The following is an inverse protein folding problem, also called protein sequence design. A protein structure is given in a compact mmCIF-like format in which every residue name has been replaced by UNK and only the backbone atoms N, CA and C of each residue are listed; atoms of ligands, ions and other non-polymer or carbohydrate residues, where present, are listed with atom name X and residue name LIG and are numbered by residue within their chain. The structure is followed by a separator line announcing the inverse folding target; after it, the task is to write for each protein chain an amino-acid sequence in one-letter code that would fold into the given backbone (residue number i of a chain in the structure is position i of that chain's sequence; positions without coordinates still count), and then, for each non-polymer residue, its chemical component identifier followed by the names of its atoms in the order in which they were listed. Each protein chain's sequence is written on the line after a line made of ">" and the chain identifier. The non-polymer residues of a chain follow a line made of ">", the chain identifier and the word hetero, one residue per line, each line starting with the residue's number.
data_IF_653311409094
#
_entry.id   IF_653311409094
#
_cell.length_a   1.000
_cell.length_b   1.000
_cell.length_c   1.000
_cell.angle_alpha   90.00
_cell.angle_beta   90.00
_cell.angle_gamma   90.00
#
_symmetry.space_group_name_H-M   'P 1'
#
loop_
_entity.id
_entity.type
_entity.pdbx_description
1 polymer ?
2 non-polymer ?
3 non-polymer ?
4 water ?
#
# COMPACT_ATOMS: atom_id res chain seq x y z
N UNK A 1 -10.28 13.24 23.30
CA UNK A 1 -10.14 13.97 22.00
C UNK A 1 -9.87 12.98 20.85
N UNK A 2 -10.31 13.35 19.64
CA UNK A 2 -10.39 12.38 18.55
C UNK A 2 -10.58 13.07 17.19
N UNK A 3 -9.56 13.71 16.59
CA UNK A 3 -8.12 13.71 16.93
C UNK A 3 -7.38 12.63 16.16
N UNK A 4 -8.14 11.74 15.56
CA UNK A 4 -7.61 10.60 14.83
C UNK A 4 -7.96 10.76 13.35
N UNK A 5 -9.06 11.46 13.09
CA UNK A 5 -9.39 11.85 11.72
C UNK A 5 -8.23 12.66 11.13
N UNK A 6 -7.49 13.37 11.99
CA UNK A 6 -6.37 14.19 11.55
C UNK A 6 -5.19 13.33 11.09
N UNK A 7 -4.89 12.30 11.88
CA UNK A 7 -3.86 11.33 11.53
C UNK A 7 -4.26 10.53 10.29
N UNK A 8 -5.55 10.16 10.20
CA UNK A 8 -6.02 9.43 9.02
C UNK A 8 -5.90 10.31 7.81
N UNK A 9 -6.19 11.61 7.96
CA UNK A 9 -6.03 12.55 6.86
C UNK A 9 -4.57 12.64 6.44
N UNK A 10 -3.64 12.54 7.38
CA UNK A 10 -2.25 12.60 6.98
C UNK A 10 -1.78 11.36 6.24
N UNK A 11 -2.23 10.18 6.68
CA UNK A 11 -1.95 8.93 5.98
C UNK A 11 -2.58 9.00 4.57
N UNK A 12 -3.83 9.44 4.51
CA UNK A 12 -4.51 9.55 3.24
C UNK A 12 -3.70 10.47 2.36
N UNK A 13 -3.23 11.57 2.93
CA UNK A 13 -2.46 12.54 2.15
C UNK A 13 -1.11 12.00 1.68
N UNK A 14 -0.43 11.16 2.48
CA UNK A 14 0.85 10.59 2.06
C UNK A 14 0.62 9.50 1.01
N UNK A 15 -0.49 8.78 1.15
CA UNK A 15 -0.77 7.74 0.18
C UNK A 15 -1.13 8.42 -1.13
N UNK A 16 -1.79 9.57 -1.07
CA UNK A 16 -2.09 10.30 -2.30
C UNK A 16 -0.80 10.79 -2.96
N UNK A 17 0.20 11.14 -2.16
CA UNK A 17 1.50 11.48 -2.73
C UNK A 17 2.09 10.30 -3.48
N UNK A 18 2.00 9.11 -2.87
CA UNK A 18 2.50 7.87 -3.48
C UNK A 18 1.73 7.58 -4.76
N UNK A 19 0.43 7.87 -4.76
CA UNK A 19 -0.39 7.70 -5.98
C UNK A 19 0.15 8.64 -7.09
N UNK A 20 0.48 9.87 -6.72
CA UNK A 20 1.05 10.83 -7.66
C UNK A 20 2.36 10.39 -8.29
N UNK A 21 3.27 9.90 -7.45
CA UNK A 21 4.55 9.35 -7.88
C UNK A 21 4.36 8.20 -8.85
N UNK A 22 3.45 7.27 -8.50
CA UNK A 22 3.15 6.17 -9.41
C UNK A 22 2.52 6.66 -10.75
N UNK A 23 1.50 7.53 -10.70
CA UNK A 23 0.90 8.04 -11.96
C UNK A 23 1.95 8.73 -12.81
N UNK A 24 2.82 9.50 -12.19
CA UNK A 24 3.87 10.23 -12.92
C UNK A 24 4.75 9.31 -13.75
N UNK A 25 5.16 8.19 -13.15
CA UNK A 25 5.98 7.20 -13.87
C UNK A 25 5.17 6.52 -15.00
N UNK A 26 3.92 6.16 -14.70
CA UNK A 26 3.03 5.54 -15.69
C UNK A 26 2.82 6.41 -16.92
N UNK A 27 2.66 7.72 -16.70
CA UNK A 27 2.50 8.70 -17.76
C UNK A 27 3.72 8.72 -18.68
N UNK A 28 4.92 8.64 -18.09
CA UNK A 28 6.13 8.62 -18.89
C UNK A 28 6.18 7.36 -19.76
N UNK A 29 5.78 6.21 -19.19
CA UNK A 29 5.66 5.00 -20.02
C UNK A 29 4.63 5.19 -21.14
N UNK A 30 3.50 5.85 -20.82
CA UNK A 30 2.41 6.05 -21.80
C UNK A 30 2.87 6.88 -22.99
N UNK A 31 3.66 7.92 -22.72
CA UNK A 31 4.24 8.76 -23.75
C UNK A 31 5.42 8.10 -24.45
N UNK A 32 5.81 6.92 -24.01
CA UNK A 32 6.83 6.14 -24.71
C UNK A 32 8.28 6.55 -24.43
N UNK A 33 8.51 7.34 -23.37
CA UNK A 33 9.87 7.71 -22.97
C UNK A 33 10.63 6.53 -22.35
N UNK A 34 10.00 5.84 -21.39
CA UNK A 34 10.60 4.65 -20.79
C UNK A 34 9.66 3.45 -21.02
N UNK A 35 10.20 2.23 -20.98
CA UNK A 35 9.35 1.05 -21.10
C UNK A 35 8.49 0.97 -19.82
N UNK A 36 7.39 0.21 -19.89
CA UNK A 36 6.51 0.03 -18.75
C UNK A 36 7.32 -0.56 -17.57
N UNK A 37 8.18 -1.52 -17.90
CA UNK A 37 9.03 -2.14 -16.89
C UNK A 37 9.89 -1.07 -16.19
N UNK A 38 10.62 -0.22 -16.92
CA UNK A 38 11.40 0.86 -16.29
C UNK A 38 10.55 1.77 -15.40
N UNK A 39 9.35 2.08 -15.86
CA UNK A 39 8.46 2.95 -15.11
C UNK A 39 8.11 2.29 -13.75
N UNK A 40 7.74 1.01 -13.80
CA UNK A 40 7.38 0.27 -12.60
C UNK A 40 8.56 0.16 -11.65
N UNK A 41 9.75 -0.14 -12.19
CA UNK A 41 10.94 -0.22 -11.35
C UNK A 41 11.30 1.14 -10.68
N UNK A 42 11.15 2.24 -11.41
CA UNK A 42 11.43 3.56 -10.85
C UNK A 42 10.42 3.92 -9.71
N UNK A 43 9.15 3.57 -9.90
CA UNK A 43 8.14 3.78 -8.84
C UNK A 43 8.46 2.96 -7.60
N UNK A 44 8.80 1.69 -7.79
CA UNK A 44 9.14 0.81 -6.66
C UNK A 44 10.42 1.22 -5.93
N UNK A 45 11.42 1.67 -6.67
CA UNK A 45 12.64 2.17 -6.06
C UNK A 45 12.33 3.37 -5.12
N UNK A 46 11.48 4.29 -5.58
CA UNK A 46 11.09 5.44 -4.76
C UNK A 46 10.24 4.93 -3.54
N UNK A 47 9.26 4.09 -3.78
CA UNK A 47 8.43 3.58 -2.67
C UNK A 47 9.20 2.75 -1.67
N UNK A 48 10.17 1.98 -2.14
CA UNK A 48 10.99 1.18 -1.25
C UNK A 48 11.90 2.07 -0.34
N UNK A 49 12.34 3.18 -0.89
CA UNK A 49 13.33 4.05 -0.24
C UNK A 49 12.66 5.05 0.72
N UNK A 50 11.43 5.47 0.43
CA UNK A 50 10.74 6.52 1.19
C UNK A 50 10.20 6.03 2.55
N UNK A 51 10.24 6.92 3.53
CA UNK A 51 9.56 6.76 4.82
C UNK A 51 8.98 8.12 5.15
N UNK A 52 8.00 8.19 6.03
CA UNK A 52 7.59 9.48 6.55
C UNK A 52 7.37 9.40 8.05
N UNK A 53 7.39 10.57 8.69
CA UNK A 53 7.11 10.67 10.14
C UNK A 53 7.95 9.64 10.85
N UNK A 54 9.21 9.50 10.41
CA UNK A 54 10.13 8.53 10.99
C UNK A 54 10.11 7.19 10.22
N UNK A 55 9.28 6.26 10.68
CA UNK A 55 9.40 4.92 10.12
C UNK A 55 8.11 4.47 9.39
N UNK A 56 7.14 5.36 9.19
CA UNK A 56 5.94 4.96 8.44
C UNK A 56 6.32 4.67 6.98
N UNK A 57 5.66 3.69 6.38
CA UNK A 57 6.13 3.19 5.07
C UNK A 57 4.97 2.86 4.10
N UNK A 58 5.32 2.61 2.84
CA UNK A 58 4.35 2.28 1.79
C UNK A 58 4.58 0.82 1.38
N UNK A 59 3.55 0.11 0.88
CA UNK A 59 3.79 -1.17 0.23
C UNK A 59 2.97 -1.19 -1.05
N UNK A 60 3.27 -2.13 -1.93
CA UNK A 60 2.52 -2.30 -3.15
C UNK A 60 2.13 -3.76 -3.26
N UNK A 61 0.85 -4.03 -3.51
CA UNK A 61 0.46 -5.37 -3.92
C UNK A 61 -0.39 -5.30 -5.19
N UNK A 62 -0.61 -6.44 -5.85
CA UNK A 62 -1.44 -6.43 -7.07
C UNK A 62 -2.81 -7.04 -6.77
N UNK A 63 -3.58 -7.29 -7.82
CA UNK A 63 -5.00 -7.61 -7.64
C UNK A 63 -5.28 -9.09 -7.40
N UNK A 64 -4.28 -9.94 -7.55
CA UNK A 64 -4.46 -11.38 -7.31
C UNK A 64 -5.14 -11.72 -5.94
N UNK A 65 -4.70 -11.11 -4.80
CA UNK A 65 -3.55 -10.21 -4.52
C UNK A 65 -2.26 -10.96 -4.32
N UNK A 66 -1.17 -10.37 -4.82
CA UNK A 66 0.15 -10.92 -4.66
C UNK A 66 1.07 -9.72 -4.30
N UNK A 67 2.03 -9.95 -3.41
CA UNK A 67 2.88 -8.82 -2.96
C UNK A 67 3.85 -8.45 -4.12
N UNK A 68 3.88 -7.16 -4.44
CA UNK A 68 4.86 -6.61 -5.40
C UNK A 68 6.12 -6.12 -4.66
N UNK A 69 5.93 -5.26 -3.63
CA UNK A 69 7.04 -4.71 -2.84
C UNK A 69 6.57 -4.31 -1.45
N UNK A 70 7.17 -4.96 -0.45
CA UNK A 70 6.92 -4.62 0.94
C UNK A 70 8.28 -4.32 1.57
N UNK A 71 8.46 -3.09 2.07
CA UNK A 71 9.80 -2.66 2.51
C UNK A 71 10.18 -3.14 3.91
N UNK A 72 9.23 -3.45 4.81
CA UNK A 72 9.63 -3.86 6.16
C UNK A 72 9.44 -5.37 6.37
N UNK A 73 8.63 -5.99 5.51
CA UNK A 73 8.49 -7.45 5.50
C UNK A 73 8.75 -7.98 4.06
N UNK A 74 9.98 -7.76 3.56
CA UNK A 74 10.28 -8.09 2.15
C UNK A 74 10.21 -9.58 1.86
N UNK A 75 10.30 -10.44 2.89
CA UNK A 75 10.04 -11.88 2.62
C UNK A 75 8.65 -12.13 1.99
N UNK A 76 7.72 -11.18 2.06
CA UNK A 76 6.42 -11.38 1.40
C UNK A 76 6.48 -11.12 -0.14
N UNK A 77 7.58 -10.53 -0.61
CA UNK A 77 7.66 -10.14 -2.03
C UNK A 77 7.35 -11.31 -2.96
N UNK A 78 6.42 -11.12 -3.90
CA UNK A 78 6.05 -12.17 -4.84
C UNK A 78 5.14 -13.27 -4.26
N UNK A 79 4.85 -13.21 -2.94
CA UNK A 79 3.96 -14.23 -2.32
C UNK A 79 2.47 -13.98 -2.61
N UNK A 80 1.74 -15.07 -2.88
CA UNK A 80 0.28 -15.01 -2.98
C UNK A 80 -0.31 -14.56 -1.62
N UNK A 81 -1.13 -13.52 -1.63
CA UNK A 81 -1.68 -12.99 -0.39
C UNK A 81 -3.15 -13.38 -0.24
N UNK A 82 -3.72 -14.10 -1.22
CA UNK A 82 -5.14 -14.41 -1.08
C UNK A 82 -5.19 -15.35 0.15
N UNK A 83 -6.19 -15.33 0.91
CA UNK A 83 -5.96 -16.14 2.12
C UNK A 83 -4.91 -15.72 3.22
N UNK A 84 -4.11 -14.67 3.01
CA UNK A 84 -3.28 -14.12 4.11
C UNK A 84 -4.26 -13.55 5.16
N UNK A 85 -4.21 -14.03 6.40
CA UNK A 85 -5.09 -13.49 7.46
C UNK A 85 -4.29 -12.88 8.61
N UNK A 86 -4.79 -11.82 9.23
CA UNK A 86 -4.17 -11.32 10.46
C UNK A 86 -4.65 -12.27 11.59
N UNK A 87 -4.23 -12.01 12.86
CA UNK A 87 -4.62 -12.96 13.93
C UNK A 87 -6.09 -12.94 14.24
N UNK A 88 -6.86 -11.95 13.81
CA UNK A 88 -8.30 -12.05 13.99
C UNK A 88 -8.98 -12.68 12.76
N UNK A 89 -8.17 -13.33 11.92
CA UNK A 89 -8.71 -14.03 10.76
C UNK A 89 -9.03 -13.16 9.54
N UNK A 90 -8.72 -11.86 9.61
CA UNK A 90 -9.10 -10.96 8.53
C UNK A 90 -8.20 -11.12 7.24
N UNK A 91 -8.85 -11.34 6.10
CA UNK A 91 -8.19 -11.55 4.81
C UNK A 91 -7.87 -10.14 4.33
N UNK A 92 -6.95 -9.45 5.02
CA UNK A 92 -6.80 -8.00 4.84
C UNK A 92 -6.40 -7.57 3.39
N UNK A 93 -5.56 -8.35 2.71
CA UNK A 93 -5.16 -8.00 1.31
C UNK A 93 -6.33 -8.21 0.36
N UNK A 94 -7.10 -9.29 0.58
CA UNK A 94 -8.34 -9.46 -0.18
C UNK A 94 -9.22 -8.22 0.07
N UNK A 95 -9.26 -7.73 1.31
CA UNK A 95 -10.11 -6.56 1.59
C UNK A 95 -9.58 -5.28 0.92
N UNK A 96 -8.27 -5.13 0.79
CA UNK A 96 -7.71 -4.02 0.01
C UNK A 96 -8.20 -4.07 -1.45
N UNK A 97 -8.09 -5.25 -2.03
CA UNK A 97 -8.42 -5.42 -3.45
C UNK A 97 -9.91 -5.15 -3.66
N UNK A 98 -10.76 -5.65 -2.75
CA UNK A 98 -12.22 -5.40 -2.85
C UNK A 98 -12.53 -3.91 -2.71
N UNK A 99 -11.85 -3.25 -1.79
CA UNK A 99 -12.05 -1.82 -1.56
C UNK A 99 -11.66 -0.98 -2.77
N UNK A 100 -10.50 -1.25 -3.37
CA UNK A 100 -10.11 -0.40 -4.49
C UNK A 100 -10.92 -0.82 -5.74
N UNK A 101 -11.17 -2.12 -5.92
CA UNK A 101 -11.93 -2.58 -7.10
C UNK A 101 -13.36 -2.07 -7.03
N UNK A 102 -13.89 -1.93 -5.82
CA UNK A 102 -15.26 -1.46 -5.63
C UNK A 102 -15.40 0.06 -5.39
N UNK A 103 -14.43 0.72 -4.75
CA UNK A 103 -14.59 2.14 -4.38
C UNK A 103 -13.49 3.09 -4.90
N UNK A 104 -12.47 2.52 -5.55
CA UNK A 104 -11.31 3.29 -6.03
C UNK A 104 -10.21 3.41 -4.96
N UNK A 105 -10.62 3.62 -3.71
CA UNK A 105 -9.67 3.83 -2.63
C UNK A 105 -10.48 3.83 -1.36
N UNK A 106 -9.81 3.84 -0.20
CA UNK A 106 -10.51 3.85 1.10
C UNK A 106 -9.67 3.35 2.27
N UNK A 107 -10.20 3.46 3.49
CA UNK A 107 -9.53 2.95 4.70
C UNK A 107 -9.89 1.49 4.97
N UNK A 108 -8.90 0.70 5.41
CA UNK A 108 -9.16 -0.67 5.84
C UNK A 108 -8.38 -0.82 7.14
N UNK A 109 -9.01 -1.41 8.15
CA UNK A 109 -8.34 -1.64 9.42
C UNK A 109 -8.05 -3.12 9.61
N UNK A 110 -6.96 -3.43 10.30
CA UNK A 110 -6.50 -4.81 10.45
C UNK A 110 -5.36 -4.76 11.45
N UNK A 111 -4.78 -5.93 11.74
CA UNK A 111 -3.66 -6.05 12.67
C UNK A 111 -2.39 -6.34 11.89
N UNK A 112 -1.34 -5.58 12.20
CA UNK A 112 -0.06 -5.68 11.47
C UNK A 112 1.06 -5.17 12.40
N UNK A 113 2.22 -5.83 12.38
CA UNK A 113 3.29 -5.36 13.28
C UNK A 113 3.87 -4.00 12.89
N UNK A 114 4.44 -3.36 13.90
CA UNK A 114 5.26 -2.17 13.71
C UNK A 114 6.59 -2.62 13.06
N UNK A 115 7.22 -1.76 12.25
CA UNK A 115 8.56 -2.09 11.70
C UNK A 115 9.51 -2.54 12.81
N UNK A 116 10.22 -3.64 12.60
CA UNK A 116 11.22 -4.10 13.54
C UNK A 116 10.66 -5.03 14.63
N UNK A 117 9.39 -5.38 14.53
CA UNK A 117 8.83 -6.30 15.53
C UNK A 117 7.83 -7.24 14.88
N UNK A 118 7.27 -8.17 15.66
CA UNK A 118 6.48 -9.21 15.05
C UNK A 118 5.04 -9.29 15.57
N UNK A 119 4.72 -8.66 16.69
CA UNK A 119 3.32 -8.74 17.19
C UNK A 119 2.40 -7.82 16.39
N UNK A 120 1.35 -8.39 15.74
CA UNK A 120 0.45 -7.52 14.99
C UNK A 120 -0.37 -6.65 15.97
N UNK A 121 -0.48 -5.37 15.64
CA UNK A 121 -1.21 -4.43 16.48
C UNK A 121 -2.16 -3.67 15.58
N UNK A 122 -3.17 -2.98 16.16
CA UNK A 122 -4.18 -2.30 15.35
C UNK A 122 -3.60 -1.24 14.42
N UNK A 123 -4.02 -1.34 13.17
CA UNK A 123 -3.55 -0.48 12.12
C UNK A 123 -4.72 -0.02 11.26
N UNK A 124 -4.66 1.22 10.81
CA UNK A 124 -5.65 1.75 9.88
C UNK A 124 -4.91 2.27 8.64
N UNK A 125 -5.17 1.65 7.49
CA UNK A 125 -4.44 2.03 6.28
C UNK A 125 -5.35 2.66 5.23
N UNK A 126 -4.81 3.64 4.51
CA UNK A 126 -5.45 4.07 3.28
C UNK A 126 -4.82 3.36 2.07
N UNK A 127 -5.65 2.72 1.25
CA UNK A 127 -5.20 2.08 0.02
C UNK A 127 -5.79 2.73 -1.23
N UNK A 128 -4.99 2.75 -2.28
CA UNK A 128 -5.43 3.35 -3.53
C UNK A 128 -4.96 2.45 -4.67
N UNK A 129 -5.40 2.70 -5.89
CA UNK A 129 -5.01 1.81 -6.99
C UNK A 129 -4.36 2.60 -8.10
N UNK A 130 -3.53 1.90 -8.87
CA UNK A 130 -3.10 2.40 -10.16
C UNK A 130 -3.50 1.35 -11.20
N UNK A 131 -4.61 1.57 -11.88
CA UNK A 131 -5.23 0.48 -12.65
C UNK A 131 -4.39 -0.01 -13.82
N UNK A 132 -3.71 0.89 -14.52
CA UNK A 132 -3.02 0.32 -15.69
C UNK A 132 -2.01 -0.79 -15.32
N UNK A 133 -1.54 -0.87 -14.06
CA UNK A 133 -0.58 -1.91 -13.71
C UNK A 133 -1.18 -2.93 -12.75
N UNK A 134 -2.44 -2.73 -12.40
CA UNK A 134 -3.11 -3.63 -11.48
C UNK A 134 -2.48 -3.52 -10.08
N UNK A 135 -2.00 -2.33 -9.71
CA UNK A 135 -1.37 -2.12 -8.39
C UNK A 135 -2.33 -1.57 -7.33
N UNK A 136 -2.10 -1.96 -6.10
CA UNK A 136 -2.69 -1.31 -4.95
C UNK A 136 -1.54 -0.71 -4.15
N UNK A 137 -1.61 0.58 -3.83
CA UNK A 137 -0.53 1.23 -3.05
C UNK A 137 -1.13 1.66 -1.71
N UNK A 138 -0.44 1.38 -0.60
CA UNK A 138 -1.03 1.61 0.71
C UNK A 138 -0.03 2.14 1.72
N UNK A 139 -0.56 2.73 2.79
CA UNK A 139 0.22 3.08 3.97
C UNK A 139 -0.78 3.18 5.11
N UNK A 140 -0.35 2.94 6.34
CA UNK A 140 -1.24 3.03 7.49
C UNK A 140 -0.62 3.67 8.73
N UNK A 141 -1.46 4.02 9.70
CA UNK A 141 -1.01 4.48 11.01
C UNK A 141 -1.29 3.37 12.03
N UNK A 142 -0.49 3.38 13.09
CA UNK A 142 -0.67 2.47 14.18
C UNK A 142 -1.51 3.22 15.22
N UNK A 143 -2.72 2.70 15.42
CA UNK A 143 -3.72 3.31 16.30
C UNK A 143 -3.12 3.75 17.64
N UNK A 144 -2.31 2.89 18.27
CA UNK A 144 -1.73 3.24 19.57
C UNK A 144 -0.52 4.18 19.47
X LIG B 1 8.69 14.73 -13.50
X LIG C 1 0.95 -3.41 5.87
X LIG C 1 2.24 -3.44 5.95
X LIG C 1 0.31 -2.68 6.66
X LIG C 1 0.14 -4.21 4.83
#
# INVERSE_FOLDING_TARGET
>A
ARMLAERQAKVRALVEAAHGLVEHQGARAARGEISADEARRAALEALRALRYDGSEYFWVNDLEPRMVMHPTNPQLDGQDLSGYRDPNGKLLFQEFVRTVRARGSGFVDYLWPKPGSTVPVPKISFVTQYQPWGWVVGSGLYVDDLDAAVRQE
>B hetero
1 ZN ZN
>C hetero
1 ACT C O OXT CH3
#
